data_IF_681223951528
#
_entry.id   IF_681223951528
#
_cell.length_a   1.000
_cell.length_b   1.000
_cell.length_c   1.000
_cell.angle_alpha   90.00
_cell.angle_beta   90.00
_cell.angle_gamma   90.00
#
_symmetry.space_group_name_H-M   'P 1'
#
loop_
_entity.id
_entity.type
_entity.pdbx_description
1 polymer ?
#
# COMPACT_ATOMS: atom_id res chain seq x y z
N UNK A 1 -5.42 -10.81 13.87
CA UNK A 1 -4.79 -9.33 14.00
C UNK A 1 -3.63 -9.51 13.39
N UNK A 2 -2.95 -9.96 14.64
CA UNK A 2 -1.79 -9.55 14.11
C UNK A 2 -0.80 -10.33 13.06
N UNK A 3 -0.82 -11.37 12.30
CA UNK A 3 -0.30 -11.91 11.50
C UNK A 3 -0.42 -10.96 10.24
N UNK A 4 -1.92 -10.74 9.57
CA UNK A 4 -2.43 -9.63 9.09
C UNK A 4 -1.76 -8.43 8.69
N UNK A 5 -1.48 -7.68 9.85
CA UNK A 5 -0.92 -6.30 9.91
C UNK A 5 1.00 -6.53 9.79
N UNK A 6 1.24 -8.05 10.17
CA UNK A 6 2.67 -8.08 9.87
C UNK A 6 2.92 -8.46 8.20
N UNK A 7 1.62 -9.21 8.08
CA UNK A 7 2.25 -9.46 6.25
C UNK A 7 1.81 -8.38 5.29
N UNK A 8 0.98 -7.25 5.86
CA UNK A 8 0.96 -6.02 5.61
C UNK A 8 2.12 -4.76 5.31
N UNK A 9 3.06 -4.90 6.65
CA UNK A 9 4.26 -4.12 6.93
C UNK A 9 5.33 -4.75 6.11
N UNK A 10 5.13 -6.40 6.16
CA UNK A 10 6.49 -7.28 5.41
C UNK A 10 6.75 -6.63 3.76
N UNK A 11 4.94 -7.26 3.34
CA UNK A 11 4.68 -6.62 1.83
C UNK A 11 4.97 -5.55 1.48
N UNK A 12 4.35 -4.22 2.40
CA UNK A 12 4.71 -2.72 2.22
C UNK A 12 6.54 -2.65 2.45
N UNK A 13 7.13 -3.26 3.25
CA UNK A 13 8.61 -3.14 3.09
C UNK A 13 9.48 -3.78 1.72
N UNK A 14 8.76 -4.73 1.58
CA UNK A 14 8.92 -5.39 -0.14
C UNK A 14 8.50 -4.59 -1.49
N UNK A 15 7.96 -3.73 -1.26
CA UNK A 15 7.31 -2.28 -2.27
C UNK A 15 8.36 -1.12 -2.45
N UNK A 16 8.35 -0.95 -0.80
CA UNK A 16 9.90 0.16 -0.74
C UNK A 16 11.28 -0.45 -1.40
N UNK A 17 11.27 -1.47 -0.66
CA UNK A 17 12.99 -2.10 -2.07
C UNK A 17 12.68 -2.24 -3.10
N UNK A 18 11.40 -2.73 -3.90
CA UNK A 18 11.50 -2.87 -5.19
C UNK A 18 11.44 -1.36 -5.61
N UNK A 19 10.66 -0.08 -5.44
CA UNK A 19 10.84 1.21 -5.33
C UNK A 19 12.37 1.85 -5.64
N UNK A 20 13.02 1.07 -4.62
CA UNK A 20 14.51 1.13 -4.80
C UNK A 20 15.36 1.29 -6.24
N UNK A 21 15.03 -0.32 -6.57
CA UNK A 21 15.30 -1.08 -7.78
C UNK A 21 14.90 -0.25 -9.20
N UNK A 22 13.46 0.02 -8.71
CA UNK A 22 13.11 0.83 -10.15
C UNK A 22 13.48 2.30 -10.01
N UNK A 23 13.57 3.40 -9.38
CA UNK A 23 14.54 4.40 -8.99
C UNK A 23 16.28 4.20 -9.47
N UNK A 24 16.83 3.37 -8.90
CA UNK A 24 18.02 3.15 -9.77
C UNK A 24 18.09 2.53 -11.13
N UNK A 25 17.06 2.09 -11.63
CA UNK A 25 17.23 1.41 -13.18
C UNK A 25 17.03 2.59 -14.07
N UNK A 26 15.65 4.00 -13.47
CA UNK A 26 15.21 4.70 -14.15
C UNK A 26 16.11 5.93 -14.20
N UNK A 27 16.68 5.79 -13.32
CA UNK A 27 18.08 7.15 -13.31
C UNK A 27 19.34 6.38 -14.42
N UNK A 28 19.56 5.19 -13.78
CA UNK A 28 20.61 4.58 -14.99
C UNK A 28 19.92 4.88 -16.70
N UNK A 29 19.31 4.61 -16.80
CA UNK A 29 18.70 4.64 -17.91
C UNK A 29 18.07 6.33 -18.47
N UNK A 30 18.51 7.38 -18.09
CA UNK A 30 18.32 8.40 -18.48
C UNK A 30 19.81 8.80 -18.48
N UNK A 31 20.80 8.44 -17.77
CA UNK A 31 22.14 8.89 -17.91
C UNK A 31 22.52 8.20 -18.75
N UNK A 32 22.43 6.87 -19.37
CA UNK A 32 23.09 5.91 -19.96
C UNK A 32 22.43 6.60 -21.85
N UNK A 33 20.96 7.01 -21.31
CA UNK A 33 20.13 8.00 -22.88
C UNK A 33 21.18 8.97 -22.99
N UNK A 34 21.28 9.78 -21.86
CA UNK A 34 22.35 11.12 -22.64
C UNK A 34 23.40 10.72 -23.11
N UNK A 35 24.07 9.90 -22.69
CA UNK A 35 25.23 9.35 -23.38
C UNK A 35 25.00 9.11 -24.67
N UNK A 36 24.33 7.91 -24.87
CA UNK A 36 23.72 7.83 -26.50
C UNK A 36 23.35 8.84 -27.05
N UNK A 37 22.60 9.51 -26.18
CA UNK A 37 22.25 10.86 -27.77
C UNK A 37 23.58 11.59 -28.22
N UNK A 38 24.55 11.51 -27.35
CA UNK A 38 25.90 12.08 -28.10
C UNK A 38 26.78 10.98 -29.15
N UNK A 39 26.67 9.87 -28.49
CA UNK A 39 27.80 8.78 -28.91
C UNK A 39 27.34 7.85 -29.71
N UNK A 40 26.05 7.84 -30.36
CA UNK A 40 25.07 6.81 -30.77
C UNK A 40 25.41 5.71 -30.68
N UNK A 41 26.28 5.23 -29.73
CA UNK A 41 27.09 3.57 -29.50
C UNK A 41 25.54 2.76 -29.35
N UNK A 42 26.07 1.90 -29.97
CA UNK A 42 24.76 0.38 -29.98
C UNK A 42 25.03 -0.40 -28.25
N UNK A 43 26.50 -0.24 -27.57
CA UNK A 43 26.44 -0.72 -26.53
C UNK A 43 25.74 0.35 -25.65
N UNK A 44 25.66 1.49 -25.60
CA UNK A 44 24.78 2.82 -24.81
C UNK A 44 23.52 2.51 -24.97
N UNK A 45 22.64 2.26 -25.89
CA UNK A 45 21.53 1.75 -26.35
C UNK A 45 21.28 0.47 -25.82
N UNK A 46 22.17 -0.73 -25.60
CA UNK A 46 21.58 -2.13 -25.07
C UNK A 46 21.40 -1.35 -23.79
N UNK A 47 22.33 -1.13 -22.58
CA UNK A 47 22.38 -0.83 -21.57
C UNK A 47 21.17 -0.20 -20.70
N UNK A 48 20.56 0.97 -21.99
CA UNK A 48 19.34 2.17 -21.86
C UNK A 48 18.24 1.24 -21.64
N UNK A 49 18.16 -0.02 -22.40
CA UNK A 49 16.99 -0.96 -22.79
C UNK A 49 17.31 -1.50 -21.69
N UNK A 50 18.06 -2.29 -21.23
CA UNK A 50 18.55 -3.03 -20.08
C UNK A 50 17.92 -2.41 -18.99
N UNK A 51 18.65 -1.11 -18.50
CA UNK A 51 17.64 -0.59 -17.28
C UNK A 51 16.51 -0.33 -17.19
N UNK A 52 16.10 0.32 -18.62
CA UNK A 52 14.42 0.51 -18.52
C UNK A 52 13.48 -1.08 -18.28
N UNK A 53 14.57 -2.21 -18.41
CA UNK A 53 13.48 -3.26 -18.32
C UNK A 53 13.01 -3.63 -16.91
N UNK A 54 13.84 -3.45 -15.61
CA UNK A 54 13.23 -2.98 -14.67
C UNK A 54 11.91 -2.72 -14.29
N UNK A 55 11.78 -1.16 -14.80
CA UNK A 55 10.19 -0.62 -14.64
C UNK A 55 9.69 -1.11 -15.27
N UNK A 56 9.76 -1.40 -16.34
CA UNK A 56 9.21 -2.48 -17.33
C UNK A 56 8.35 -3.42 -17.10
N UNK A 57 9.33 -4.34 -16.23
CA UNK A 57 9.39 -5.45 -15.58
C UNK A 57 8.24 -5.54 -14.36
N UNK A 58 8.07 -4.31 -13.55
CA UNK A 58 6.93 -4.04 -12.52
C UNK A 58 5.49 -3.69 -13.39
N UNK A 59 6.04 -2.52 -14.31
CA UNK A 59 5.10 -1.92 -14.82
C UNK A 59 3.94 -3.34 -15.54
N UNK A 60 4.68 -4.54 -16.11
CA UNK A 60 4.41 -5.37 -16.58
C UNK A 60 3.32 -6.53 -15.52
N UNK A 61 4.47 -6.41 -14.25
CA UNK A 61 2.95 -7.16 -13.08
C UNK A 61 2.03 -6.78 -12.54
N UNK A 62 2.22 -5.26 -12.88
CA UNK A 62 0.80 -4.64 -12.10
C UNK A 62 -0.32 -4.83 -13.20
N UNK A 63 -0.07 -4.82 -14.56
CA UNK A 63 -0.93 -4.70 -15.43
C UNK A 63 -1.56 -6.10 -15.51
N UNK A 64 -0.64 -7.52 -14.82
CA UNK A 64 -1.23 -8.77 -14.66
C UNK A 64 -2.10 -8.81 -14.18
N UNK A 65 -1.66 -8.80 -12.55
CA UNK A 65 -2.69 -8.40 -11.07
C UNK A 65 -3.69 -7.31 -11.61
N UNK A 66 -4.12 -6.25 -12.11
CA UNK A 66 -5.11 -5.76 -12.69
C UNK A 66 -6.11 -6.07 -13.93
N UNK A 67 -6.02 -6.99 -14.34
CA UNK A 67 -6.43 -8.01 -15.43
C UNK A 67 -7.63 -9.00 -14.80
N UNK A 68 -9.05 -8.47 -15.79
CA UNK A 68 -10.51 -9.34 -15.17
C UNK A 68 -10.02 -10.47 -14.29
N UNK A 69 -8.94 -11.21 -15.17
CA UNK A 69 -8.86 -12.41 -14.51
C UNK A 69 -7.26 -12.38 -14.11
N UNK A 70 -6.61 -12.03 -12.94
CA UNK A 70 -5.21 -11.83 -12.47
C UNK A 70 -4.20 -12.84 -12.94
N UNK A 71 -2.98 -12.77 -13.63
CA UNK A 71 -1.73 -13.56 -14.09
C UNK A 71 -0.75 -13.71 -13.18
N UNK A 72 -1.01 -14.48 -12.16
CA UNK A 72 -0.38 -14.61 -11.60
C UNK A 72 1.42 -14.62 -11.47
N UNK A 73 1.43 -15.74 -12.67
CA UNK A 73 2.67 -16.23 -13.09
C UNK A 73 3.22 -14.91 -13.89
N UNK A 74 2.68 -14.54 -14.94
CA UNK A 74 2.98 -12.99 -15.40
C UNK A 74 3.68 -11.97 -14.39
N UNK A 75 2.63 -11.66 -13.21
CA UNK A 75 3.00 -10.85 -12.12
C UNK A 75 4.45 -11.39 -11.33
N UNK A 76 4.11 -12.67 -11.38
CA UNK A 76 5.82 -12.98 -10.95
C UNK A 76 7.11 -13.13 -11.85
N UNK A 77 6.82 -12.89 -13.25
CA UNK A 77 7.79 -12.94 -14.13
C UNK A 77 8.41 -11.62 -13.95
N UNK A 78 7.06 -10.32 -14.48
CA UNK A 78 7.16 -9.15 -14.14
C UNK A 78 8.57 -8.41 -13.07
N UNK A 79 7.74 -9.08 -11.86
CA UNK A 79 8.46 -8.41 -10.57
C UNK A 79 9.82 -9.30 -10.51
N UNK A 80 9.81 -10.25 -10.78
CA UNK A 80 11.31 -10.85 -10.58
C UNK A 80 12.36 -10.55 -11.75
N UNK A 81 11.68 -9.69 -13.01
CA UNK A 81 12.58 -8.61 -13.81
C UNK A 81 12.90 -7.03 -13.50
N UNK A 82 11.66 -6.96 -12.34
CA UNK A 82 11.91 -5.56 -11.59
C UNK A 82 12.80 -5.78 -10.87
N UNK A 83 13.70 -6.92 -10.75
CA UNK A 83 14.68 -7.46 -9.27
C UNK A 83 14.34 -8.00 -8.07
N UNK A 84 13.45 -7.94 -7.61
CA UNK A 84 12.74 -8.27 -6.41
C UNK A 84 12.68 -9.54 -6.22
N UNK A 85 13.20 -9.49 -4.96
CA UNK A 85 13.40 -11.11 -4.25
C UNK A 85 12.24 -11.67 -4.34
N UNK A 86 13.03 -13.23 -4.83
CA UNK A 86 11.71 -14.65 -4.85
C UNK A 86 10.65 -14.80 -3.42
N UNK A 87 10.87 -14.19 -2.43
CA UNK A 87 10.27 -13.86 -0.95
C UNK A 87 9.00 -12.80 -0.75
N UNK A 88 10.14 -11.99 -1.21
CA UNK A 88 8.74 -10.91 -1.25
C UNK A 88 7.80 -10.56 -2.78
N UNK A 89 8.27 -10.79 -3.86
CA UNK A 89 7.57 -11.16 -5.45
C UNK A 89 6.29 -12.08 -4.78
N UNK A 90 6.36 -13.22 -4.12
CA UNK A 90 5.08 -13.67 -3.05
C UNK A 90 4.33 -12.84 -2.38
N UNK A 91 4.66 -11.96 -1.55
CA UNK A 91 4.24 -10.65 -0.67
C UNK A 91 3.65 -10.24 -1.30
N UNK A 92 4.35 -9.13 -2.27
CA UNK A 92 3.96 -7.89 -3.24
C UNK A 92 2.16 -8.44 -3.69
N UNK A 93 2.41 -9.60 -4.19
CA UNK A 93 1.49 -10.69 -5.20
C UNK A 93 0.11 -10.50 -4.43
N UNK A 94 0.53 -11.03 -3.16
CA UNK A 94 -0.85 -11.19 -2.42
C UNK A 94 -1.18 -10.05 -1.56
N UNK A 95 -0.18 -9.05 -1.57
CA UNK A 95 -0.83 -7.07 -0.90
C UNK A 95 -1.96 -6.97 -1.97
N UNK A 96 -1.02 -6.89 -3.90
CA UNK A 96 -2.24 -6.99 -4.55
C UNK A 96 -3.40 -6.93 -4.65
N UNK A 97 -3.10 -8.57 -4.74
CA UNK A 97 -4.70 -8.55 -4.73
C UNK A 97 -5.91 -8.84 -3.82
N UNK A 98 -5.26 -9.40 -2.31
CA UNK A 98 -5.89 -8.92 -1.44
C UNK A 98 -6.21 -7.36 -0.55
N UNK A 99 -5.72 -7.00 -0.57
CA UNK A 99 -5.40 -5.25 0.19
C UNK A 99 -5.48 -4.31 -0.91
N UNK A 100 -5.36 -4.24 -2.32
CA UNK A 100 -5.23 -3.25 -3.09
C UNK A 100 -6.36 -1.87 -3.05
N UNK A 101 -7.59 -2.01 -2.23
CA UNK A 101 -8.24 -1.54 -1.61
C UNK A 101 -8.47 -1.07 -0.05
N UNK A 102 -7.14 -1.12 -0.06
CA UNK A 102 -6.59 -0.61 1.51
C UNK A 102 -6.38 0.92 1.48
N UNK A 103 -6.75 2.42 2.01
CA UNK A 103 -6.29 3.23 1.52
C UNK A 103 -5.20 3.78 1.30
N UNK A 104 -4.09 3.95 1.92
CA UNK A 104 -2.40 4.03 1.52
C UNK A 104 -2.24 3.33 0.60
N UNK A 105 -2.51 2.38 0.10
CA UNK A 105 -2.06 1.20 -0.90
C UNK A 105 -2.61 1.56 -1.98
N UNK A 106 -3.64 1.55 -2.30
CA UNK A 106 -5.05 2.53 -3.29
C UNK A 106 -4.20 3.54 -3.88
N UNK A 107 -3.66 4.59 -2.85
CA UNK A 107 -3.18 6.06 -3.52
C UNK A 107 -1.35 5.45 -3.80
N UNK A 108 -1.04 4.37 -3.27
CA UNK A 108 0.84 4.31 -4.20
C UNK A 108 0.55 3.43 -5.04
N UNK A 109 -0.93 2.67 -5.75
CA UNK A 109 -1.01 2.30 -6.65
C UNK A 109 -1.30 3.09 -7.85
N UNK A 110 -2.24 4.23 -7.66
CA UNK A 110 -2.46 5.48 -8.48
C UNK A 110 -0.71 6.28 -8.46
N UNK A 111 0.05 6.37 -7.77
CA UNK A 111 1.30 6.84 -7.62
C UNK A 111 2.00 6.26 -8.49
N UNK A 112 2.05 4.77 -8.07
CA UNK A 112 3.00 3.80 -9.38
C UNK A 112 2.22 4.25 -11.15
N UNK A 113 1.03 4.13 -11.30
CA UNK A 113 0.70 4.26 -12.87
C UNK A 113 1.01 5.92 -12.59
N UNK A 114 0.99 6.47 -12.39
CA UNK A 114 1.48 8.16 -12.84
C UNK A 114 3.33 7.79 -13.03
N UNK A 115 3.79 7.17 -12.64
CA UNK A 115 4.99 6.99 -12.52
C UNK A 115 5.40 5.93 -14.14
N UNK A 116 4.46 4.65 -14.14
CA UNK A 116 4.53 4.34 -15.42
C UNK A 116 4.48 5.29 -16.79
N UNK A 117 3.45 5.94 -16.84
CA UNK A 117 3.40 6.59 -18.21
C UNK A 117 4.72 7.39 -18.23
N UNK A 118 5.15 7.84 -17.14
CA UNK A 118 6.84 8.80 -17.20
C UNK A 118 7.91 7.64 -18.04
N UNK A 119 7.36 6.36 -17.55
CA UNK A 119 9.01 5.27 -18.36
C UNK A 119 8.27 5.14 -19.23
N UNK A 120 7.27 5.29 -20.12
CA UNK A 120 6.30 4.95 -21.48
C UNK A 120 6.98 5.80 -22.69
N UNK A 121 6.91 7.25 -21.84
CA UNK A 121 7.53 8.49 -22.34
C UNK A 121 8.72 8.08 -22.29
N UNK A 122 9.50 7.70 -21.53
CA UNK A 122 11.19 7.50 -21.95
C UNK A 122 11.68 6.14 -22.94
N UNK A 123 10.86 5.13 -22.69
CA UNK A 123 10.84 4.41 -23.82
C UNK A 123 10.82 5.04 -25.06
N UNK A 124 9.94 5.87 -25.30
CA UNK A 124 9.40 6.56 -26.69
C UNK A 124 10.77 7.45 -27.22
N UNK A 125 11.05 7.84 -26.26
CA UNK A 125 12.12 9.01 -26.11
C UNK A 125 13.47 7.85 -26.78
N UNK A 126 14.00 7.17 -25.81
CA UNK A 126 15.18 5.83 -26.52
C UNK A 126 14.82 5.44 -27.85
N UNK A 127 13.37 5.36 -28.21
CA UNK A 127 13.22 5.02 -29.60
C UNK A 127 13.57 5.83 -30.88
N UNK A 128 13.16 7.11 -30.54
CA UNK A 128 13.56 8.35 -31.20
C UNK A 128 14.57 9.11 -31.08
N UNK A 129 15.48 8.47 -29.92
CA UNK A 129 16.77 8.63 -30.19
C UNK A 129 17.99 7.70 -31.30
N UNK A 130 17.51 6.14 -31.15
CA UNK A 130 17.75 5.34 -31.96
C UNK A 130 17.34 5.84 -33.36
N UNK A 131 16.36 5.99 -33.80
CA UNK A 131 15.47 6.68 -35.15
C UNK A 131 16.41 7.51 -35.49
N UNK A 132 16.89 8.62 -34.78
CA UNK A 132 17.74 9.75 -35.25
C UNK A 132 19.20 9.16 -36.11
N UNK A 133 19.85 7.96 -35.21
CA UNK A 133 20.85 7.40 -35.94
C UNK A 133 20.91 6.63 -36.95
N UNK A 134 19.68 5.98 -37.52
CA UNK A 134 19.59 5.11 -38.72
C UNK A 134 19.74 5.74 -39.92
N UNK A 135 20.48 4.72 -40.74
CA UNK A 135 21.01 5.27 -42.11
C UNK A 135 22.55 5.86 -42.17
N UNK A 136 23.28 5.92 -40.68
CA UNK A 136 24.32 6.28 -40.13
C UNK A 136 24.88 7.62 -40.22
N UNK A 137 23.95 8.28 -40.31
CA UNK A 137 24.19 10.07 -40.42
C UNK A 137 24.52 10.46 -38.74
N UNK A 138 25.22 11.24 -38.61
CA UNK A 138 24.86 11.63 -36.95
C UNK A 138 24.27 13.13 -37.15
N UNK A 139 23.34 12.25 -36.02
CA UNK A 139 22.04 14.09 -35.64
C UNK A 139 22.97 15.23 -35.83
N UNK A 140 22.05 16.30 -35.65
CA UNK A 140 22.88 17.90 -35.62
C UNK A 140 22.78 17.71 -33.57
N UNK A 141 23.81 18.89 -33.19
CA UNK A 141 23.95 18.96 -32.38
C UNK A 141 22.52 19.82 -31.51
N UNK A 142 21.95 19.86 -32.19
CA UNK A 142 21.17 21.03 -31.71
C UNK A 142 19.77 20.09 -31.66
N UNK A 143 19.70 18.73 -32.27
CA UNK A 143 19.20 17.74 -31.76
C UNK A 143 19.51 16.18 -30.61
N UNK A 144 20.83 16.64 -30.80
CA UNK A 144 21.40 15.45 -29.23
C UNK A 144 20.84 16.51 -27.82
N UNK A 145 21.15 17.67 -27.95
CA UNK A 145 20.79 18.89 -27.05
C UNK A 145 19.33 18.67 -26.45
N UNK A 146 18.66 18.46 -27.87
CA UNK A 146 16.79 18.44 -27.30
C UNK A 146 16.37 16.82 -26.59
N UNK A 147 17.18 16.03 -26.90
CA UNK A 147 16.99 14.60 -26.45
C UNK A 147 17.43 14.52 -25.04
N UNK A 148 18.72 15.44 -24.87
CA UNK A 148 18.90 15.42 -23.70
C UNK A 148 18.31 16.32 -22.53
N UNK A 149 17.90 17.00 -23.20
CA UNK A 149 17.26 17.80 -22.35
C UNK A 149 15.60 17.14 -22.22
N UNK A 150 15.34 16.82 -22.65
CA UNK A 150 13.92 15.76 -22.45
C UNK A 150 14.15 14.92 -21.76
N UNK A 151 15.11 14.12 -21.70
CA UNK A 151 15.82 13.14 -21.10
C UNK A 151 15.55 13.27 -19.57
N UNK A 152 16.27 14.98 -19.02
CA UNK A 152 16.85 15.35 -18.10
C UNK A 152 14.74 15.61 -17.50
N UNK A 153 14.50 16.17 -18.21
CA UNK A 153 13.07 17.03 -17.67
C UNK A 153 11.96 15.22 -17.48
N UNK A 154 11.87 13.97 -17.82
CA UNK A 154 11.67 13.28 -17.54
C UNK A 154 12.00 12.65 -16.09
N UNK A 155 13.39 12.76 -15.98
CA UNK A 155 13.88 12.27 -14.64
C UNK A 155 13.24 13.34 -13.54
N UNK A 156 13.19 14.80 -13.88
CA UNK A 156 12.20 16.06 -13.00
C UNK A 156 11.39 15.62 -12.89
N UNK A 157 10.37 14.98 -13.74
CA UNK A 157 9.08 14.39 -13.39
C UNK A 157 8.99 13.32 -12.39
N UNK A 158 9.74 12.56 -12.67
CA UNK A 158 9.56 11.33 -11.82
C UNK A 158 10.21 11.18 -10.39
N UNK A 159 11.12 12.26 -10.02
CA UNK A 159 11.70 12.67 -8.32
C UNK A 159 10.53 12.50 -7.73
N UNK A 160 9.84 13.59 -7.98
CA UNK A 160 8.54 13.96 -7.03
C UNK A 160 7.54 12.90 -6.97
N UNK A 161 7.68 11.49 -7.78
CA UNK A 161 6.67 10.44 -8.02
C UNK A 161 7.07 9.46 -7.24
N UNK A 162 8.68 9.28 -7.15
CA UNK A 162 9.19 8.12 -6.29
C UNK A 162 8.95 8.79 -5.20
N UNK A 163 9.48 9.87 -4.50
CA UNK A 163 8.94 10.41 -3.28
C UNK A 163 7.67 10.23 -2.96
N UNK A 164 6.80 10.54 -3.82
CA UNK A 164 5.44 10.27 -3.07
C UNK A 164 4.61 8.88 -2.84
N UNK A 165 5.29 7.91 -3.53
CA UNK A 165 5.52 6.94 -3.16
C UNK A 165 5.85 6.02 -1.80
N UNK A 166 7.13 6.03 -2.28
CA UNK A 166 8.07 6.02 -1.05
C UNK A 166 7.35 6.63 0.52
N UNK A 167 6.90 7.70 0.36
CA UNK A 167 6.30 8.13 1.40
C UNK A 167 5.17 7.98 1.80
N UNK A 168 3.55 7.07 0.81
CA UNK A 168 2.88 6.78 1.00
C UNK A 168 2.79 5.77 1.43
N UNK A 169 3.55 4.21 1.34
CA UNK A 169 3.64 3.22 1.56
C UNK A 169 4.14 3.19 3.02
N UNK A 170 5.55 4.16 3.70
CA UNK A 170 6.04 4.01 4.89
C UNK A 170 4.72 5.08 5.89
N UNK A 171 4.45 6.27 5.49
CA UNK A 171 3.36 6.80 6.25
C UNK A 171 1.97 5.88 6.37
N UNK A 172 1.42 5.26 5.63
CA UNK A 172 0.20 4.27 5.44
C UNK A 172 0.37 3.31 6.55
N UNK A 173 1.19 2.30 6.43
CA UNK A 173 1.48 1.24 7.30
C UNK A 173 1.18 2.34 8.96
N UNK A 174 2.14 2.88 9.39
CA UNK A 174 2.27 3.42 10.34
C UNK A 174 1.22 4.45 10.78
N UNK A 175 0.08 4.71 10.09
CA UNK A 175 -1.00 5.11 10.43
C UNK A 175 -2.12 4.15 10.61
N UNK A 176 -2.02 3.08 9.90
CA UNK A 176 -2.81 2.07 10.09
C UNK A 176 -2.76 1.19 11.24
N UNK A 177 -1.45 1.16 11.48
CA UNK A 177 -0.98 0.57 13.01
C UNK A 177 -1.75 1.18 13.90
N UNK A 178 -1.28 2.33 13.94
CA UNK A 178 -1.71 3.67 15.02
C UNK A 178 -3.45 3.83 15.47
N UNK A 179 -4.42 3.36 14.26
CA UNK A 179 -5.68 3.15 13.89
C UNK A 179 -6.11 2.04 14.77
N UNK A 180 -5.30 0.60 14.46
CA UNK A 180 -5.30 -0.11 15.28
C UNK A 180 -5.60 -0.60 16.54
N UNK A 181 -4.29 0.26 17.02
CA UNK A 181 -3.98 0.29 18.44
C UNK A 181 -5.31 0.98 18.81
N UNK A 182 -5.53 2.19 18.50
CA UNK A 182 -6.60 3.09 19.30
C UNK A 182 -7.90 2.24 19.61
N UNK A 183 -8.21 1.89 18.40
CA UNK A 183 -9.48 1.09 18.05
C UNK A 183 -9.66 0.02 18.88
N UNK A 184 -8.21 -0.77 19.30
CA UNK A 184 -8.10 -2.01 20.39
C UNK A 184 -8.15 -1.54 21.53
N UNK A 185 -7.92 -0.04 21.96
CA UNK A 185 -7.77 0.26 23.29
C UNK A 185 -9.33 0.66 23.79
N UNK A 186 -9.93 1.53 22.70
CA UNK A 186 -11.02 1.79 22.77
C UNK A 186 -12.19 0.62 23.08
N UNK A 187 -11.98 -0.46 22.70
CA UNK A 187 -12.30 -1.46 22.55
C UNK A 187 -12.29 -2.26 23.90
N UNK A 188 -11.65 -2.27 24.37
CA UNK A 188 -11.19 -3.30 25.41
C UNK A 188 -11.94 -1.90 26.65
N UNK A 189 -12.14 -0.40 26.42
CA UNK A 189 -12.62 0.18 27.37
C UNK A 189 -14.06 -0.10 27.13
N UNK A 190 -14.47 -0.33 26.42
CA UNK A 190 -16.35 -0.29 25.98
C UNK A 190 -16.41 -1.86 26.58
N UNK A 191 -15.75 -2.32 26.23
CA UNK A 191 -15.84 -4.18 26.93
C UNK A 191 -16.33 -3.76 28.85
N UNK A 192 -15.31 -2.99 29.14
CA UNK A 192 -14.87 -2.91 30.54
C UNK A 192 -16.32 -2.05 30.80
N UNK A 193 -16.71 -1.28 30.33
CA UNK A 193 -17.33 -0.01 30.65
C UNK A 193 -19.07 -1.14 30.47
N UNK A 194 -18.83 -1.76 29.27
CA UNK A 194 -20.59 -2.46 29.37
C UNK A 194 -20.46 -3.57 30.36
N UNK A 195 -19.44 -4.03 31.11
CA UNK A 195 -19.69 -5.48 31.92
C UNK A 195 -19.52 -4.54 33.47
N UNK A 196 -18.78 -3.65 33.76
CA UNK A 196 -19.84 -2.71 35.04
C UNK A 196 -21.21 -2.11 34.80
N UNK A 197 -21.28 -1.54 33.81
CA UNK A 197 -22.66 -1.32 33.35
C UNK A 197 -23.60 -2.86 34.14
N UNK A 198 -23.70 -3.63 33.11
CA UNK A 198 -24.93 -4.69 33.49
C UNK A 198 -23.90 -5.81 34.91
N UNK A 199 -23.13 -5.57 35.72
CA UNK A 199 -23.30 -5.77 37.14
C UNK A 199 -23.84 -4.46 37.76
N UNK A 200 -24.00 -3.48 37.19
CA UNK A 200 -24.73 -2.31 38.50
C UNK A 200 -26.12 -2.47 38.74
N UNK A 201 -26.55 -2.97 36.67
CA UNK A 201 -28.03 -3.17 36.25
C UNK A 201 -28.67 -4.41 37.42
N UNK A 202 -27.95 -6.03 37.46
CA UNK A 202 -28.52 -7.03 37.99
C UNK A 202 -27.91 -6.38 39.58
N UNK A 203 -27.64 -5.86 40.11
CA UNK A 203 -27.20 -5.28 41.64
C UNK A 203 -28.57 -4.71 42.26
N UNK A 204 -28.80 -3.80 40.99
CA UNK A 204 -30.14 -2.99 41.18
C UNK A 204 -31.67 -3.89 41.10
N UNK A 205 -31.36 -4.52 40.14
CA UNK A 205 -32.66 -5.71 40.14
C UNK A 205 -33.20 -6.62 41.28
N UNK A 206 -31.36 -7.30 41.89
CA UNK A 206 -31.38 -7.92 42.63
C UNK A 206 -32.40 -7.07 44.41
N UNK A 207 -31.65 -6.26 44.20
CA UNK A 207 -32.41 -5.62 45.75
C UNK A 207 -33.55 -5.11 45.38
N UNK A 208 -34.42 -4.28 43.99
CA UNK A 208 -35.64 -4.48 43.45
C UNK A 208 -36.50 -5.56 44.28
N UNK A 209 -35.78 -6.90 43.62
CA UNK A 209 -36.50 -8.23 44.44
C UNK A 209 -36.23 -8.20 45.90
N UNK A 210 -35.45 -8.29 46.55
CA UNK A 210 -35.64 -8.36 48.33
C UNK A 210 -36.60 -7.06 48.55
N UNK A 211 -36.78 -5.91 48.36
CA UNK A 211 -37.47 -5.20 48.73
C UNK A 211 -38.98 -5.00 48.78
N UNK A 212 -39.22 -5.75 47.62
CA UNK A 212 -41.00 -6.73 47.09
C UNK A 212 -40.78 -7.81 48.52
N UNK A 213 -40.40 -8.38 48.68
CA UNK A 213 -40.17 -9.60 49.64
C UNK A 213 -39.91 -9.41 50.88
N UNK A 214 -39.77 -8.17 51.09
CA UNK A 214 -39.56 -7.90 52.58
C UNK A 214 -41.26 -6.68 53.00
N UNK A 215 -41.47 -6.65 52.22
CA UNK A 215 -42.67 -5.39 51.88
C UNK A 215 -43.83 -6.54 51.69
N UNK A 216 -43.95 -7.85 50.98
CA UNK A 216 -45.24 -8.56 51.43
C UNK A 216 -44.84 -9.47 52.43
N UNK A 217 -43.51 -9.31 53.14
CA UNK A 217 -43.47 -10.10 54.75
C UNK A 217 -44.40 -9.01 55.53
N UNK A 218 -43.58 -8.07 55.58
CA UNK A 218 -44.14 -7.27 56.56
C UNK A 218 -45.51 -6.88 56.51
N UNK A 219 -46.49 -6.81 55.49
CA UNK A 219 -47.76 -7.07 55.16
C UNK A 219 -48.37 -8.33 56.04
N UNK A 220 -47.66 -9.34 55.56
CA UNK A 220 -48.60 -10.63 56.15
C UNK A 220 -48.18 -11.01 57.51
N UNK A 221 -47.22 -10.02 57.93
CA UNK A 221 -46.88 -10.09 59.58
C UNK A 221 -47.96 -9.14 60.33
N UNK A 222 -48.32 -7.72 59.50
CA UNK A 222 -49.42 -6.69 60.12
C UNK A 222 -50.93 -7.40 59.87
N UNK A 223 -50.92 -8.53 59.32
CA UNK A 223 -52.40 -8.70 58.51
C UNK A 223 -52.69 -10.35 60.16
N UNK A 224 -51.44 -10.77 60.57
CA UNK A 224 -51.72 -11.65 61.37
C UNK A 224 -51.77 -11.36 62.62
N UNK A 225 -51.10 -9.98 63.19
CA UNK A 225 -51.44 -8.83 64.41
C UNK A 225 -52.62 -8.93 64.15
N UNK A 226 -53.41 -8.46 63.14
CA UNK A 226 -55.03 -7.74 62.79
C UNK A 226 -55.64 -9.24 63.37
N UNK A 227 -55.61 -9.88 62.76
CA UNK A 227 -56.09 -11.18 63.51
C UNK A 227 -56.43 -11.95 64.71
N UNK A 228 -55.24 -11.20 65.15
CA UNK A 228 -55.18 -11.89 66.77
C UNK A 228 -55.72 -11.15 67.86
N UNK A 229 -56.41 -9.86 67.44
CA UNK A 229 -56.89 -8.50 68.23
C UNK A 229 -58.22 -8.89 68.27
N UNK A 230 -59.11 -9.39 67.02
CA UNK A 230 -60.36 -9.13 66.71
C UNK A 230 -60.95 -10.88 67.35
N UNK A 231 -60.28 -11.26 68.10
CA UNK A 231 -60.69 -13.08 68.95
C UNK A 231 -60.60 -12.73 70.29
#
# INVERSE_FOLDING_TARGET
MTLMVFELQAASTAYIAGEGHWSKAQKDAVHLLYRYADSGSPDDLAAVRQSLAVPLGDYAARLALESDEPDIEAAREGFRQGGNAEADVSRMIRLYRYFAWVPYFRSAIEIWRAGDEVILELVALTDEAESAYTGGATPSLARIADLQERAMALDGRLRPIEQAFSLQMQQGVQRLHTALILFSIAFVLLMAWAGISVLHWMQRRVSDSEGRFRAAFAQAVVGMLKLRTDG
#
